data_IF_342362708208
#
_entry.id   IF_342362708208
#
_cell.length_a   1.000
_cell.length_b   1.000
_cell.length_c   1.000
_cell.angle_alpha   90.00
_cell.angle_beta   90.00
_cell.angle_gamma   90.00
#
_symmetry.space_group_name_H-M   'P 1'
#
loop_
_entity.id
_entity.type
_entity.pdbx_description
1 polymer ?
#
# COMPACT_ATOMS: atom_id res chain seq x y z
N UNK A 1 23.52 -21.00 14.88
CA UNK A 1 22.50 -20.93 16.28
C UNK A 1 21.49 -19.21 16.60
N UNK A 2 22.50 -18.22 16.69
CA UNK A 2 22.39 -16.61 16.60
C UNK A 2 21.86 -16.07 15.21
N UNK A 3 22.95 -16.31 14.33
CA UNK A 3 22.34 -15.92 12.89
C UNK A 3 20.96 -16.55 12.92
N UNK A 4 20.54 -18.09 12.56
CA UNK A 4 19.52 -18.72 12.45
C UNK A 4 18.06 -18.41 13.21
N UNK A 5 18.53 -17.60 14.31
CA UNK A 5 16.87 -16.99 15.19
C UNK A 5 16.75 -15.33 14.77
N UNK A 6 18.10 -14.95 14.42
CA UNK A 6 17.42 -13.73 13.85
C UNK A 6 17.45 -13.99 12.28
N UNK A 7 17.48 -14.79 11.56
CA UNK A 7 17.17 -14.91 10.41
C UNK A 7 15.61 -15.50 10.54
N UNK A 8 15.32 -16.47 11.48
CA UNK A 8 13.92 -17.33 11.35
C UNK A 8 12.91 -15.49 11.69
N UNK A 9 13.34 -14.97 12.77
CA UNK A 9 12.45 -13.53 13.08
C UNK A 9 12.19 -12.49 12.02
N UNK A 10 13.22 -12.26 10.85
CA UNK A 10 13.20 -11.71 10.08
C UNK A 10 12.01 -12.05 8.70
N UNK A 11 11.92 -13.88 8.74
CA UNK A 11 11.09 -14.08 7.75
C UNK A 11 9.92 -14.32 8.33
N UNK A 12 9.43 -14.07 9.61
CA UNK A 12 8.49 -14.28 10.38
C UNK A 12 7.33 -12.58 10.07
N UNK A 13 8.64 -11.94 9.81
CA UNK A 13 8.46 -10.32 9.91
C UNK A 13 7.90 -10.18 8.50
N UNK A 14 8.74 -10.67 7.45
CA UNK A 14 8.26 -11.11 6.30
C UNK A 14 6.71 -11.62 5.86
N UNK A 15 6.64 -12.64 6.49
CA UNK A 15 5.56 -13.65 6.21
C UNK A 15 4.53 -12.86 6.66
N UNK A 16 4.54 -11.83 7.65
CA UNK A 16 3.40 -11.00 7.93
C UNK A 16 3.13 -10.22 6.84
N UNK A 17 3.86 -9.92 5.93
CA UNK A 17 3.27 -9.01 4.79
C UNK A 17 3.20 -9.90 4.03
N UNK A 18 3.06 -11.25 3.74
CA UNK A 18 2.30 -11.66 2.29
C UNK A 18 3.46 -12.34 1.48
N UNK A 19 4.46 -12.21 1.56
CA UNK A 19 5.75 -12.32 0.28
C UNK A 19 5.78 -13.82 0.30
N UNK A 20 5.01 -14.77 0.39
CA UNK A 20 5.11 -16.10 0.57
C UNK A 20 6.07 -16.83 -0.60
N UNK A 21 6.42 -16.56 -1.32
CA UNK A 21 7.19 -17.53 -2.46
C UNK A 21 8.75 -16.82 -1.96
N UNK A 22 9.00 -15.61 -1.84
CA UNK A 22 10.66 -15.51 -0.77
C UNK A 22 10.53 -16.33 0.17
N UNK A 23 9.59 -16.49 0.99
CA UNK A 23 9.12 -17.43 2.16
C UNK A 23 10.07 -18.76 2.52
N UNK A 24 8.95 -19.61 1.07
CA UNK A 24 9.67 -20.76 0.78
C UNK A 24 10.56 -21.05 -0.30
N UNK A 25 11.11 -19.67 -0.71
CA UNK A 25 12.56 -19.75 -0.88
C UNK A 25 13.78 -20.51 -0.01
N UNK A 26 13.29 -19.16 0.79
CA UNK A 26 14.03 -18.82 2.22
C UNK A 26 14.28 -19.64 3.06
N UNK A 27 13.45 -20.61 3.16
CA UNK A 27 13.09 -22.17 3.86
C UNK A 27 13.63 -22.97 3.47
N UNK A 28 13.78 -23.23 1.99
CA UNK A 28 14.33 -24.18 1.67
C UNK A 28 15.78 -23.83 1.57
N UNK A 29 16.19 -22.62 1.41
CA UNK A 29 18.13 -22.79 1.26
C UNK A 29 18.20 -23.19 2.37
N UNK A 30 17.71 -22.55 3.74
CA UNK A 30 17.72 -22.55 4.92
C UNK A 30 17.98 -24.68 5.33
N UNK A 31 17.39 -24.87 5.06
CA UNK A 31 17.07 -26.38 4.71
C UNK A 31 18.08 -27.47 3.92
N UNK A 32 18.81 -26.68 3.11
CA UNK A 32 20.12 -27.11 2.45
C UNK A 32 21.42 -26.91 2.99
N UNK A 33 21.41 -26.63 3.61
CA UNK A 33 22.64 -25.64 4.69
C UNK A 33 23.47 -24.57 3.54
N UNK A 34 22.44 -23.74 2.38
CA UNK A 34 22.67 -22.54 2.04
C UNK A 34 22.39 -20.93 2.61
N UNK A 35 22.61 -21.32 4.09
CA UNK A 35 22.65 -19.80 4.76
C UNK A 35 22.90 -18.88 4.07
N UNK A 36 23.84 -18.45 3.71
CA UNK A 36 24.59 -17.37 2.72
C UNK A 36 23.88 -16.82 2.24
N UNK A 37 23.40 -17.75 0.95
CA UNK A 37 22.23 -17.46 0.00
C UNK A 37 20.45 -16.84 0.41
N UNK A 38 20.34 -17.64 1.49
CA UNK A 38 18.76 -17.00 2.05
C UNK A 38 19.03 -15.99 2.73
N UNK A 39 20.59 -15.56 3.22
CA UNK A 39 20.67 -14.20 3.89
C UNK A 39 20.75 -13.41 3.01
N UNK A 40 21.80 -13.33 2.06
CA UNK A 40 21.17 -12.37 0.22
C UNK A 40 20.14 -12.26 0.06
N UNK A 41 19.24 -13.26 -0.14
CA UNK A 41 17.98 -13.13 -0.83
C UNK A 41 17.38 -11.72 0.42
N UNK A 42 17.33 -12.44 1.72
CA UNK A 42 16.48 -11.69 2.62
C UNK A 42 16.96 -10.10 2.42
N UNK A 43 18.02 -9.82 2.55
CA UNK A 43 18.94 -8.33 2.65
C UNK A 43 18.28 -7.88 1.38
N UNK A 44 18.54 -8.51 0.26
CA UNK A 44 17.72 -8.02 -0.77
C UNK A 44 16.32 -7.52 -0.66
N UNK A 45 15.65 -8.41 -0.53
CA UNK A 45 14.28 -8.06 -0.22
C UNK A 45 13.73 -7.36 1.04
N UNK A 46 14.47 -7.20 1.94
CA UNK A 46 14.35 -6.25 3.19
C UNK A 46 14.78 -4.79 2.80
N UNK A 47 16.07 -4.74 1.18
CA UNK A 47 16.04 -3.37 1.10
C UNK A 47 14.91 -2.40 0.06
N UNK A 48 14.24 -3.77 -1.01
CA UNK A 48 13.25 -3.26 -1.47
C UNK A 48 12.38 -2.68 -0.34
N UNK A 49 11.97 -3.41 0.01
CA UNK A 49 10.70 -2.95 1.05
C UNK A 49 10.71 -1.88 1.79
N UNK A 50 11.71 -1.32 2.28
CA UNK A 50 12.11 -0.17 2.97
C UNK A 50 12.25 1.21 1.69
N UNK A 51 12.59 0.55 0.82
CA UNK A 51 12.67 1.93 -0.34
C UNK A 51 11.05 1.94 -0.24
N UNK A 52 10.33 0.78 -0.40
CA UNK A 52 8.76 1.49 -0.77
C UNK A 52 8.09 1.89 0.01
N UNK A 53 8.78 1.91 1.73
CA UNK A 53 8.00 2.35 2.93
C UNK A 53 8.22 4.10 2.84
N UNK A 54 9.10 4.57 1.82
CA UNK A 54 9.04 5.77 1.50
C UNK A 54 7.99 6.04 0.97
N UNK A 55 7.92 5.32 -0.25
CA UNK A 55 6.75 5.83 -0.97
C UNK A 55 4.99 5.74 -0.67
N UNK A 56 4.94 4.64 0.42
CA UNK A 56 3.84 4.79 1.33
C UNK A 56 3.52 5.90 2.32
N UNK A 57 4.63 5.83 2.95
CA UNK A 57 4.69 7.46 3.41
C UNK A 57 4.13 8.70 2.54
N UNK A 58 4.78 9.14 1.34
CA UNK A 58 3.95 10.06 0.84
C UNK A 58 3.38 9.39 -0.31
N UNK A 59 2.28 8.29 -0.30
CA UNK A 59 0.99 7.85 -0.50
C UNK A 59 -0.02 8.83 0.57
N UNK A 60 0.31 8.34 2.08
CA UNK A 60 -0.19 8.83 3.17
C UNK A 60 -0.46 10.32 3.77
N UNK A 61 0.61 11.24 3.47
CA UNK A 61 0.94 12.49 2.93
C UNK A 61 -0.25 12.98 2.01
N UNK A 62 -0.54 12.39 0.91
CA UNK A 62 -1.04 12.96 -0.04
C UNK A 62 -2.66 12.54 0.29
N UNK A 63 -2.77 11.72 0.65
CA UNK A 63 -4.25 10.94 1.59
C UNK A 63 -4.84 12.01 2.21
N UNK A 64 -3.53 12.44 3.24
CA UNK A 64 -3.74 13.18 4.57
C UNK A 64 -4.70 14.83 4.01
N UNK A 65 -4.06 15.04 3.00
CA UNK A 65 -4.54 16.33 2.62
C UNK A 65 -6.10 16.38 1.94
N UNK A 66 -6.57 14.94 1.59
CA UNK A 66 -8.45 14.86 1.22
C UNK A 66 -8.65 14.18 2.44
N UNK A 67 -8.47 14.62 3.65
CA UNK A 67 -9.30 14.68 5.10
C UNK A 67 -10.55 14.81 5.32
N UNK A 68 -11.03 15.98 4.20
CA UNK A 68 -12.05 17.19 4.50
C UNK A 68 -12.84 17.45 3.60
N UNK A 69 -12.66 16.27 2.28
CA UNK A 69 -12.90 15.92 0.85
C UNK A 69 -14.42 16.45 0.85
N UNK A 70 -15.05 15.59 2.07
CA UNK A 70 -16.53 15.81 1.99
C UNK A 70 -17.77 17.56 2.05
N UNK A 71 -16.29 18.66 2.28
CA UNK A 71 -16.74 19.55 2.88
C UNK A 71 -16.21 20.46 1.36
N UNK A 72 -15.50 19.87 0.46
CA UNK A 72 -15.36 20.70 -0.85
C UNK A 72 -16.90 21.15 -1.87
N UNK A 73 -16.50 21.80 -2.74
CA UNK A 73 -17.00 21.88 -4.03
C UNK A 73 -16.96 20.28 -4.75
N UNK A 74 -18.11 20.03 -5.55
CA UNK A 74 -17.44 18.37 -6.13
C UNK A 74 -16.59 18.46 -7.42
N UNK A 75 -16.17 19.80 -7.87
CA UNK A 75 -14.83 20.16 -8.88
C UNK A 75 -13.73 19.79 -8.44
N UNK A 76 -13.88 20.99 -7.05
CA UNK A 76 -12.64 20.83 -5.77
C UNK A 76 -11.84 19.20 -5.56
N UNK A 77 -13.22 18.64 -4.87
CA UNK A 77 -12.97 17.05 -4.20
C UNK A 77 -12.92 16.45 -5.35
N UNK A 78 -13.03 16.49 -6.70
CA UNK A 78 -12.29 15.50 -8.11
C UNK A 78 -11.11 15.98 -8.13
N UNK A 79 -10.45 17.15 -8.33
CA UNK A 79 -9.01 17.57 -8.46
C UNK A 79 -8.22 17.49 -7.37
N UNK A 80 -8.94 17.09 -6.55
CA UNK A 80 -8.22 16.86 -4.65
C UNK A 80 -8.05 15.31 -5.44
N UNK A 81 -8.81 14.50 -5.51
CA UNK A 81 -8.80 12.75 -5.84
C UNK A 81 -8.12 12.33 -7.29
N UNK A 82 -7.61 13.52 -7.77
CA UNK A 82 -6.75 13.21 -8.84
C UNK A 82 -5.30 13.30 -8.25
N UNK A 83 -5.09 14.06 -8.09
CA UNK A 83 -3.83 14.43 -7.02
C UNK A 83 -3.53 12.70 -6.24
N UNK A 84 -4.47 12.48 -5.61
CA UNK A 84 -4.40 11.26 -5.05
C UNK A 84 -4.20 10.08 -5.73
N UNK A 85 -4.87 9.94 -6.77
CA UNK A 85 -4.76 8.56 -7.28
C UNK A 85 -3.15 8.54 -8.48
N UNK A 86 -2.95 10.15 -9.03
CA UNK A 86 -2.06 10.25 -9.71
C UNK A 86 -0.75 9.68 -8.63
N UNK A 87 -0.38 9.63 -7.72
CA UNK A 87 0.63 9.55 -6.57
C UNK A 87 0.54 8.54 -6.34
N UNK A 88 -0.67 7.53 -6.02
CA UNK A 88 -0.99 6.07 -5.86
C UNK A 88 -0.48 5.67 -6.96
N UNK A 89 -0.85 5.76 -8.88
CA UNK A 89 -1.09 5.01 -9.33
C UNK A 89 0.72 5.08 -9.77
N UNK A 90 1.18 6.33 -9.37
CA UNK A 90 2.89 6.18 -9.95
C UNK A 90 3.68 5.32 -8.81
N UNK A 91 3.19 5.42 -7.46
CA UNK A 91 3.77 4.59 -6.70
C UNK A 91 3.71 2.98 -6.62
N UNK A 92 2.66 2.13 -7.05
CA UNK A 92 2.07 1.48 -6.80
C UNK A 92 2.58 0.53 -8.58
N UNK A 93 2.37 1.13 -9.40
CA UNK A 93 3.26 0.58 -10.81
C UNK A 93 4.45 0.97 -10.81
N UNK A 94 5.64 1.16 -10.02
CA UNK A 94 6.78 1.26 -9.98
C UNK A 94 7.23 0.54 -8.67
N UNK A 95 6.62 -0.20 -8.13
CA UNK A 95 7.42 -0.88 -6.87
C UNK A 95 8.20 -1.95 -7.06
N UNK A 96 9.25 -1.94 -6.08
CA UNK A 96 10.20 -2.88 -6.40
C UNK A 96 9.95 -4.41 -6.63
N UNK A 97 10.82 -5.50 -7.05
CA UNK A 97 10.61 -6.01 -7.64
C UNK A 97 9.94 -7.07 -6.05
N UNK A 98 10.92 -6.98 -5.56
CA UNK A 98 10.43 -8.09 -4.29
C UNK A 98 9.24 -7.42 -3.57
N UNK A 99 8.91 -6.71 -3.50
CA UNK A 99 7.48 -5.63 -3.01
C UNK A 99 6.37 -6.53 -3.45
N UNK A 100 6.74 -6.79 -5.47
CA UNK A 100 5.55 -7.42 -6.38
C UNK A 100 5.33 -9.07 -5.83
N UNK A 101 6.24 -9.54 -4.82
CA UNK A 101 6.10 -10.89 -4.30
C UNK A 101 5.31 -10.24 -2.93
N UNK A 102 4.39 -9.34 -2.44
CA UNK A 102 3.64 -9.73 -1.32
C UNK A 102 2.57 -9.43 -1.28
N UNK A 103 1.94 -10.18 -1.69
CA UNK A 103 0.31 -10.50 -2.12
C UNK A 103 -0.56 -9.04 -1.36
N UNK A 104 0.27 -9.10 0.34
CA UNK A 104 -0.50 -7.87 1.11
C UNK A 104 -0.19 -6.28 1.01
N UNK A 105 0.61 -6.21 -0.38
CA UNK A 105 1.33 -5.07 -0.79
C UNK A 105 0.62 -4.53 -2.19
N UNK A 106 1.14 -5.48 -3.04
CA UNK A 106 0.75 -4.37 -4.36
C UNK A 106 -0.62 -5.12 -5.02
N UNK A 107 -1.25 -6.46 -5.13
CA UNK A 107 -2.89 -6.46 -4.99
C UNK A 107 -3.77 -5.52 -4.37
N UNK A 108 -3.85 -5.60 -3.21
CA UNK A 108 -4.46 -4.67 -2.29
C UNK A 108 -3.94 -3.00 -2.66
N UNK A 109 -2.57 -2.31 -2.74
CA UNK A 109 -3.17 -1.02 -3.38
C UNK A 109 -3.89 -1.01 -5.00
N UNK A 110 -3.84 -1.86 -5.57
CA UNK A 110 -4.36 -1.94 -6.56
C UNK A 110 -5.73 -1.88 -6.81
N UNK A 111 -6.43 -2.76 -5.86
CA UNK A 111 -7.74 -2.88 -5.65
C UNK A 111 -8.32 -1.28 -5.04
N UNK A 112 -7.36 -0.80 -3.84
CA UNK A 112 -7.94 0.77 -3.07
C UNK A 112 -7.54 1.62 -4.39
N UNK A 113 -7.28 1.38 -5.36
CA UNK A 113 -6.46 2.76 -6.90
C UNK A 113 -7.85 2.14 -7.93
N UNK A 114 -8.21 1.25 -8.01
CA UNK A 114 -9.50 0.60 -8.78
C UNK A 114 -10.49 1.74 -8.09
N UNK A 115 -10.52 1.29 -7.18
CA UNK A 115 -12.43 1.84 -6.01
C UNK A 115 -11.78 3.53 -5.76
N UNK A 116 -11.06 3.89 -5.26
CA UNK A 116 -11.17 5.48 -5.24
C UNK A 116 -11.42 5.76 -7.01
N UNK A 117 -10.75 5.43 -8.01
CA UNK A 117 -10.87 5.91 -9.69
C UNK A 117 -12.23 6.14 -9.68
N UNK A 118 -13.33 4.54 -9.29
CA UNK A 118 -14.32 4.42 -9.34
C UNK A 118 -15.79 5.33 -8.71
N UNK A 119 -15.16 5.60 -7.72
CA UNK A 119 -15.99 6.48 -6.28
C UNK A 119 -15.39 8.02 -6.94
N UNK A 120 -14.03 8.29 -7.75
CA UNK A 120 -14.02 9.90 -8.38
C UNK A 120 -15.37 10.40 -9.39
N UNK A 121 -14.92 8.70 -10.29
CA UNK A 121 -15.64 8.97 -11.56
C UNK A 121 -17.32 9.53 -11.17
N UNK A 122 -18.68 8.36 -10.16
CA UNK A 122 -19.45 8.64 -9.56
C UNK A 122 -19.56 9.86 -9.11
N UNK A 123 -18.76 10.83 -8.40
CA UNK A 123 -18.78 11.94 -8.00
C UNK A 123 -19.15 12.96 -9.04
N UNK A 124 -18.68 12.77 -9.99
CA UNK A 124 -18.59 13.64 -11.05
C UNK A 124 -19.90 13.31 -11.61
N UNK A 125 -20.42 11.96 -12.10
CA UNK A 125 -22.16 11.88 -12.83
C UNK A 125 -23.02 12.61 -11.36
N UNK A 126 -22.52 12.52 -9.79
CA UNK A 126 -23.88 12.78 -9.04
C UNK A 126 -23.79 14.60 -9.20
N UNK A 127 -22.56 15.21 -9.72
CA UNK A 127 -22.80 16.71 -9.33
C UNK A 127 -23.81 17.19 -10.55
N UNK A 128 -24.52 16.81 -11.32
CA UNK A 128 -25.14 16.67 -12.37
C UNK A 128 -27.12 15.82 -11.58
N UNK A 129 -27.04 15.20 -10.54
CA UNK A 129 -27.88 14.73 -10.01
C UNK A 129 -28.62 14.61 -8.90
N UNK A 130 -28.58 16.08 -8.39
CA UNK A 130 -29.02 16.03 -7.35
C UNK A 130 -28.12 16.63 -6.06
N UNK A 131 -28.08 17.69 -5.31
CA UNK A 131 -27.28 18.11 -4.01
C UNK A 131 -27.27 17.13 -2.90
N UNK A 132 -28.15 15.81 -2.71
CA UNK A 132 -28.34 14.84 -1.93
C UNK A 132 -27.17 13.38 -2.49
N UNK A 133 -27.66 13.81 -3.49
CA UNK A 133 -26.53 12.38 -4.00
C UNK A 133 -25.17 13.04 -3.91
N UNK A 134 -24.40 13.72 -4.34
CA UNK A 134 -23.22 14.49 -4.07
C UNK A 134 -23.08 14.96 -2.89
N UNK A 135 -23.68 14.94 -2.22
CA UNK A 135 -23.18 15.11 -0.70
C UNK A 135 -23.04 13.30 0.24
N UNK A 136 -24.32 12.09 -0.32
CA UNK A 136 -23.13 10.77 -0.14
C UNK A 136 -22.31 10.59 -0.65
N UNK A 137 -22.24 10.90 -2.08
CA UNK A 137 -20.92 10.15 -2.45
C UNK A 137 -19.70 10.95 -2.14
N UNK A 138 -19.85 12.33 -1.89
CA UNK A 138 -18.63 13.11 -0.48
C UNK A 138 -17.95 12.25 0.29
N UNK A 139 -19.07 11.96 1.19
CA UNK A 139 -19.01 10.72 2.61
C UNK A 139 -18.41 9.66 2.33
N UNK A 140 -19.06 8.88 1.19
CA UNK A 140 -18.47 7.69 1.48
C UNK A 140 -17.47 7.81 0.56
N UNK A 141 -16.93 9.01 -0.26
CA UNK A 141 -15.90 9.03 -0.91
C UNK A 141 -14.58 9.08 0.60
N UNK A 142 -14.83 10.30 1.60
CA UNK A 142 -14.21 10.42 2.21
C UNK A 142 -14.04 9.21 3.31
N UNK A 143 -15.35 8.55 3.43
CA UNK A 143 -14.79 7.16 4.78
C UNK A 143 -13.73 6.49 3.73
N UNK A 144 -13.92 6.43 2.67
CA UNK A 144 -12.86 5.21 1.84
C UNK A 144 -11.37 5.39 1.69
N UNK A 145 -11.21 7.30 1.73
CA UNK A 145 -9.99 8.02 1.72
C UNK A 145 -9.25 7.64 3.27
N UNK A 146 -10.15 7.49 4.53
CA UNK A 146 -9.61 7.46 5.94
C UNK A 146 -9.33 5.64 6.10
N UNK A 147 -10.00 4.92 5.34
CA UNK A 147 -9.63 3.66 5.25
C UNK A 147 -8.27 3.32 4.54
N UNK A 148 -7.81 3.63 3.67
CA UNK A 148 -6.94 3.84 2.86
C UNK A 148 -5.81 4.20 3.26
N UNK A 149 -6.14 4.93 4.04
CA UNK A 149 -4.86 5.92 5.16
C UNK A 149 -4.57 5.26 6.26
N UNK A 150 -5.29 4.73 6.75
CA UNK A 150 -5.21 3.36 7.60
C UNK A 150 -4.20 2.03 7.54
N UNK A 151 -4.92 2.00 5.98
CA UNK A 151 -4.24 0.70 5.29
C UNK A 151 -3.12 1.09 5.32
N UNK A 152 -2.69 1.67 4.58
CA UNK A 152 -1.15 2.27 4.09
C UNK A 152 0.04 2.55 5.68
N UNK A 153 -0.58 3.28 6.62
CA UNK A 153 -0.20 3.23 8.07
C UNK A 153 -0.12 1.95 8.83
N UNK A 154 -0.90 0.81 8.33
CA UNK A 154 -0.80 -0.47 8.97
C UNK A 154 0.73 -0.90 8.58
N UNK A 155 0.24 -1.08 6.84
CA UNK A 155 2.05 -1.29 6.31
C UNK A 155 2.94 -0.54 6.30
N UNK A 156 3.37 0.68 6.85
CA UNK A 156 4.22 1.57 6.93
C UNK A 156 4.81 0.54 8.82
N UNK A 157 3.67 0.54 9.61
CA UNK A 157 4.01 0.16 10.81
C UNK A 157 5.01 -1.19 10.82
N UNK A 158 4.30 -2.57 9.94
CA UNK A 158 4.84 -3.28 9.49
C UNK A 158 6.31 -3.52 9.37
N UNK A 159 6.52 -2.84 8.30
CA UNK A 159 7.39 -1.92 7.45
C UNK A 159 8.89 -1.77 8.40
N UNK A 160 8.60 -1.06 9.28
CA UNK A 160 9.43 -0.24 10.09
C UNK A 160 9.97 -1.25 11.58
N UNK A 161 9.44 -2.49 11.55
CA UNK A 161 9.87 -3.78 12.35
C UNK A 161 11.01 -4.37 11.71
N UNK A 162 11.07 -4.34 10.35
CA UNK A 162 12.25 -5.69 9.61
C UNK A 162 13.25 -4.11 9.42
#
# INVERSE_FOLDING_TARGET
>A
MESEKILGSRIDTIARLGCFKPIYMLREYIAKGEVEKAEKILGELTEDLRRYSKDLAEMVQQISRARNVATLAPEEAVKTLEGVLSIMKSKIFSSPPGVRLCIYIQPHLEVMYTTLSALKEDLRRYGSSGRHFMETALRDLEAYLAYVSRYIEDLLNNLNKL
#
